data_IF_476903510128
#
_entry.id   IF_476903510128
#
_cell.length_a   1.000
_cell.length_b   1.000
_cell.length_c   1.000
_cell.angle_alpha   90.00
_cell.angle_beta   90.00
_cell.angle_gamma   90.00
#
_symmetry.space_group_name_H-M   'P 1'
#
loop_
_entity.id
_entity.type
_entity.pdbx_description
1 polymer ?
#
# COMPACT_ATOMS: atom_id res chain seq x y z
N UNK A 1 -24.85 -49.41 20.52
CA UNK A 1 -25.33 -47.56 20.06
C UNK A 1 -24.96 -46.43 18.97
N UNK A 2 -25.03 -46.96 17.98
CA UNK A 2 -24.64 -46.44 16.64
C UNK A 2 -25.00 -45.18 16.80
N UNK A 3 -24.22 -43.61 16.96
CA UNK A 3 -25.53 -42.44 16.30
C UNK A 3 -24.36 -42.29 14.84
N UNK A 4 -24.83 -42.00 13.86
CA UNK A 4 -24.60 -42.04 12.67
C UNK A 4 -24.43 -40.50 12.23
N UNK A 5 -23.88 -40.53 11.20
CA UNK A 5 -23.11 -39.17 10.38
C UNK A 5 -23.99 -38.08 9.64
N UNK A 6 -24.38 -37.19 10.42
CA UNK A 6 -25.26 -36.07 9.83
C UNK A 6 -24.80 -34.51 9.61
N UNK A 7 -23.71 -34.86 8.09
CA UNK A 7 -23.98 -33.29 7.81
C UNK A 7 -23.83 -32.29 8.44
N UNK A 8 -22.36 -31.75 8.90
CA UNK A 8 -21.69 -30.75 7.66
C UNK A 8 -22.64 -30.01 7.16
N UNK A 9 -23.27 -28.76 6.87
CA UNK A 9 -22.96 -27.73 6.18
C UNK A 9 -23.89 -26.51 6.75
N UNK A 10 -23.35 -25.33 6.78
CA UNK A 10 -23.78 -23.81 6.15
C UNK A 10 -24.28 -23.34 7.47
N UNK A 11 -23.55 -22.12 8.08
CA UNK A 11 -23.52 -20.91 6.86
C UNK A 11 -22.39 -20.09 7.40
N UNK A 12 -21.71 -19.56 6.46
CA UNK A 12 -20.71 -18.72 6.38
C UNK A 12 -21.43 -17.15 6.71
N UNK A 13 -21.20 -16.68 7.44
CA UNK A 13 -21.72 -15.13 7.70
C UNK A 13 -20.97 -13.77 7.73
N UNK A 14 -19.79 -14.36 7.60
CA UNK A 14 -18.54 -12.83 7.37
C UNK A 14 -18.83 -11.62 6.83
N UNK A 15 -19.79 -10.70 7.64
CA UNK A 15 -20.16 -9.58 6.67
C UNK A 15 -19.47 -8.96 6.00
N UNK A 16 -18.52 -9.10 4.97
CA UNK A 16 -18.42 -7.73 4.49
C UNK A 16 -18.72 -6.65 4.15
N UNK A 17 -18.44 -5.49 4.97
CA UNK A 17 -19.13 -4.19 5.33
C UNK A 17 -17.75 -3.53 4.19
N UNK A 18 -18.77 -3.88 2.41
CA UNK A 18 -18.59 -3.26 1.54
C UNK A 18 -18.93 -1.76 1.71
N UNK A 19 -18.90 -0.82 2.60
CA UNK A 19 -19.24 1.00 2.35
C UNK A 19 -19.21 0.96 0.98
N UNK A 20 -19.95 0.72 -0.34
CA UNK A 20 -20.18 2.14 -1.22
C UNK A 20 -20.63 3.32 -0.85
N UNK A 21 -19.84 4.10 -1.07
CA UNK A 21 -19.65 5.52 -0.97
C UNK A 21 -20.90 5.75 -2.28
N UNK A 22 -21.56 6.26 -2.13
CA UNK A 22 -22.77 7.63 -2.64
C UNK A 22 -22.28 8.21 -3.26
N UNK A 23 -22.04 8.83 -4.13
CA UNK A 23 -21.78 10.43 -4.75
C UNK A 23 -22.21 11.53 -5.12
N UNK A 24 -22.60 12.70 -3.85
CA UNK A 24 -23.52 13.77 -4.43
C UNK A 24 -23.31 14.95 -3.55
N UNK A 25 -22.81 15.95 -4.40
CA UNK A 25 -22.91 17.42 -4.70
C UNK A 25 -21.57 18.34 -3.64
N UNK A 26 -21.75 19.16 -4.50
CA UNK A 26 -20.69 20.44 -4.39
C UNK A 26 -19.55 20.81 -3.77
N UNK A 27 -18.26 21.09 -4.48
CA UNK A 27 -17.37 22.04 -4.44
C UNK A 27 -17.45 22.71 -3.58
N UNK A 28 -17.13 22.76 -2.45
CA UNK A 28 -17.01 23.76 -1.40
C UNK A 28 -14.85 24.43 -1.48
N UNK A 29 -14.63 25.25 -1.69
CA UNK A 29 -13.08 25.43 -1.54
C UNK A 29 -12.82 24.72 -0.06
N UNK A 30 -12.32 23.61 -0.01
CA UNK A 30 -11.54 23.20 1.24
C UNK A 30 -10.44 22.33 0.34
N UNK A 31 -9.89 22.04 1.28
CA UNK A 31 -9.07 21.26 0.48
C UNK A 31 -9.00 19.45 0.39
N UNK A 32 -8.16 18.55 -0.22
CA UNK A 32 -8.58 17.07 -0.83
C UNK A 32 -8.78 16.53 0.43
N UNK A 33 -9.92 15.74 -0.13
CA UNK A 33 -10.77 15.10 0.92
C UNK A 33 -10.34 13.65 0.96
N UNK A 34 -9.84 12.67 1.76
CA UNK A 34 -9.47 11.41 1.49
C UNK A 34 -10.43 10.58 0.93
N UNK A 35 -11.73 10.63 1.10
CA UNK A 35 -12.76 10.08 0.25
C UNK A 35 -12.15 9.79 -0.83
N UNK A 36 -12.05 11.18 -1.65
CA UNK A 36 -11.67 11.39 -3.16
C UNK A 36 -10.80 10.45 -3.42
N UNK A 37 -9.55 10.47 -3.16
CA UNK A 37 -8.52 9.62 -3.16
C UNK A 37 -8.76 7.98 -3.12
N UNK A 38 -9.39 7.92 -2.06
CA UNK A 38 -10.53 6.82 -2.07
C UNK A 38 -11.20 6.23 -2.84
N UNK A 39 -12.13 6.88 -3.53
CA UNK A 39 -13.02 6.71 -4.47
C UNK A 39 -11.76 6.31 -5.76
N UNK A 40 -11.09 7.35 -6.27
CA UNK A 40 -10.22 7.34 -7.50
C UNK A 40 -9.16 5.55 -7.22
N UNK A 41 -8.74 5.28 -6.27
CA UNK A 41 -8.45 3.86 -6.00
C UNK A 41 -9.44 3.12 -5.96
N UNK A 42 -10.07 2.95 -5.44
CA UNK A 42 -11.32 1.61 -6.04
C UNK A 42 -12.13 1.77 -7.26
N UNK A 43 -12.21 2.66 -8.12
CA UNK A 43 -12.17 3.00 -9.35
C UNK A 43 -11.67 2.66 -9.67
N UNK A 44 -10.41 2.20 -10.03
CA UNK A 44 -9.04 1.57 -10.57
C UNK A 44 -8.81 0.12 -10.06
N UNK A 45 -9.43 -0.59 -9.12
CA UNK A 45 -9.61 -2.20 -8.95
C UNK A 45 -8.56 -2.29 -7.70
N UNK A 46 -8.18 -0.94 -6.71
CA UNK A 46 -7.70 -1.04 -5.91
C UNK A 46 -8.66 -1.54 -4.36
N UNK A 47 -8.50 -2.25 -3.29
CA UNK A 47 -8.92 -2.95 -2.27
C UNK A 47 -8.71 -1.85 -1.11
N UNK A 48 -9.25 -0.73 -0.94
CA UNK A 48 -9.10 0.53 -0.27
C UNK A 48 -10.45 0.48 1.09
N UNK A 49 -9.45 0.53 2.03
CA UNK A 49 -9.85 0.76 3.49
C UNK A 49 -9.85 1.79 4.63
N UNK A 50 -9.96 2.41 5.37
CA UNK A 50 -9.82 3.48 6.56
C UNK A 50 -8.48 2.84 7.44
N UNK A 51 -8.01 3.48 7.80
CA UNK A 51 -6.88 2.74 8.53
C UNK A 51 -6.60 3.62 9.97
N UNK A 52 -7.50 5.01 9.75
CA UNK A 52 -6.65 6.28 10.57
C UNK A 52 -7.76 7.63 9.53
N UNK A 53 -7.85 8.82 11.00
CA UNK A 53 -8.48 10.39 10.16
C UNK A 53 -7.64 10.32 9.35
N UNK A 54 -6.62 10.60 8.98
CA UNK A 54 -5.87 10.98 7.64
C UNK A 54 -5.16 9.69 6.85
N UNK A 55 -5.38 8.13 7.36
CA UNK A 55 -4.73 7.05 6.59
C UNK A 55 -6.05 6.10 5.94
N UNK A 56 -5.28 5.62 4.78
CA UNK A 56 -5.86 4.92 3.86
C UNK A 56 -4.80 3.26 4.26
N UNK A 57 -5.43 2.13 3.97
CA UNK A 57 -4.86 0.90 4.04
C UNK A 57 -5.57 0.25 2.14
N UNK A 58 -4.60 0.59 1.23
CA UNK A 58 -4.73 -0.11 0.05
C UNK A 58 -4.09 -0.98 -0.37
N UNK A 59 -4.61 -2.10 -1.10
CA UNK A 59 -4.30 -3.49 -1.21
C UNK A 59 -4.51 -3.42 -2.95
N UNK A 60 -2.92 -4.14 -3.28
CA UNK A 60 -3.40 -4.48 -4.55
C UNK A 60 -3.84 -6.24 -4.94
N UNK A 61 -4.74 -6.02 -5.56
CA UNK A 61 -5.88 -7.57 -5.16
C UNK A 61 -4.88 -8.77 -5.59
N UNK A 62 -3.94 -9.05 -6.71
CA UNK A 62 -3.70 -9.85 -7.33
C UNK A 62 -2.20 -9.94 -6.77
N UNK A 63 -1.54 -9.40 -6.03
CA UNK A 63 -0.15 -9.48 -5.88
C UNK A 63 -0.50 -9.67 -3.86
N UNK A 64 -1.71 -8.94 -3.06
CA UNK A 64 -1.71 -8.63 -2.02
C UNK A 64 -1.28 -7.44 -1.11
N UNK A 65 -0.24 -7.16 -2.04
CA UNK A 65 0.67 -6.23 -1.55
C UNK A 65 0.05 -5.02 -0.87
N UNK A 66 0.22 -4.56 0.05
CA UNK A 66 -0.15 -3.67 1.20
C UNK A 66 1.04 -1.91 1.34
N UNK A 67 -0.20 -1.02 0.44
CA UNK A 67 0.20 0.48 0.58
C UNK A 67 -0.66 1.20 1.58
N UNK A 68 0.19 2.15 2.20
CA UNK A 68 -0.39 2.77 3.22
C UNK A 68 -0.42 4.05 2.72
N UNK A 69 -1.51 5.24 2.55
CA UNK A 69 -1.56 6.45 2.04
C UNK A 69 -2.20 7.64 2.75
N UNK A 70 -1.55 8.38 3.36
CA UNK A 70 -1.71 9.38 4.17
C UNK A 70 -1.61 11.18 3.69
N UNK A 71 -2.82 11.59 3.75
CA UNK A 71 -3.24 12.40 3.43
C UNK A 71 -2.77 13.93 4.10
N UNK A 72 -1.75 14.72 3.59
CA UNK A 72 -1.38 15.90 4.73
C UNK A 72 -1.08 17.30 3.68
N UNK A 73 -2.36 18.04 4.38
CA UNK A 73 -2.08 19.49 3.13
C UNK A 73 -1.87 19.43 1.97
N UNK A 74 -2.99 18.26 1.37
CA UNK A 74 -3.07 18.23 -0.16
C UNK A 74 -1.72 17.49 -0.36
N UNK A 75 -1.07 16.56 0.31
CA UNK A 75 0.15 16.00 -0.05
C UNK A 75 0.07 14.73 0.40
N UNK A 76 -0.48 13.26 -0.35
CA UNK A 76 -0.22 12.10 -0.47
C UNK A 76 0.71 11.71 -0.06
N UNK A 77 0.81 10.80 0.96
CA UNK A 77 2.24 10.21 1.38
C UNK A 77 2.12 8.50 1.31
N UNK A 78 2.44 8.10 0.21
CA UNK A 78 2.45 6.55 0.59
C UNK A 78 3.73 5.71 1.14
N UNK A 79 3.67 4.65 2.03
CA UNK A 79 4.89 3.81 2.43
C UNK A 79 3.95 2.39 1.79
N UNK A 80 5.09 1.85 1.75
CA UNK A 80 4.78 0.22 0.99
C UNK A 80 6.05 -0.40 2.12
N UNK A 81 5.57 -1.35 2.41
CA UNK A 81 6.55 -2.72 3.44
C UNK A 81 6.87 -3.45 2.07
N UNK A 82 8.09 -3.62 2.24
CA UNK A 82 9.09 -4.71 1.39
C UNK A 82 8.94 -6.11 1.80
N UNK A 83 9.60 -6.05 3.21
CA UNK A 83 10.07 -6.99 3.74
C UNK A 83 10.70 -6.75 5.25
N UNK A 84 10.24 -7.40 6.15
CA UNK A 84 10.58 -7.46 7.72
C UNK A 84 12.17 -9.14 7.94
N UNK A 85 12.98 -8.30 8.21
CA UNK A 85 14.08 -8.93 7.70
C UNK A 85 14.70 -9.09 9.18
N UNK A 86 15.10 -9.90 9.87
CA UNK A 86 16.04 -9.58 11.08
C UNK A 86 17.45 -9.18 11.07
N UNK A 87 17.46 -7.79 11.94
CA UNK A 87 18.53 -6.87 12.13
C UNK A 87 20.01 -7.51 11.50
N UNK A 88 20.41 -8.76 11.57
CA UNK A 88 21.58 -9.41 11.71
C UNK A 88 22.12 -9.69 9.91
N UNK A 89 20.71 -10.15 9.22
CA UNK A 89 20.39 -9.75 7.98
C UNK A 89 20.92 -9.10 6.71
N UNK A 90 20.28 -7.67 7.37
CA UNK A 90 20.99 -6.39 6.64
C UNK A 90 22.42 -6.10 6.44
N UNK A 91 23.02 -6.79 5.90
CA UNK A 91 24.62 -6.66 5.45
C UNK A 91 24.80 -4.89 4.73
N UNK A 92 26.45 -4.53 5.19
CA UNK A 92 26.30 -3.26 4.39
C UNK A 92 26.16 -3.65 2.45
N UNK A 93 26.36 -4.74 2.38
CA UNK A 93 26.57 -5.56 0.57
C UNK A 93 24.95 -5.24 0.46
N UNK A 94 24.45 -5.80 1.06
CA UNK A 94 22.72 -5.71 1.08
C UNK A 94 22.22 -4.26 0.63
N UNK A 95 22.44 -3.48 1.73
CA UNK A 95 22.16 -2.15 1.31
C UNK A 95 22.86 -1.25 0.62
N UNK A 96 24.28 -1.31 0.50
CA UNK A 96 24.37 -0.31 -0.51
C UNK A 96 23.84 -0.77 -2.12
N UNK A 97 23.65 -2.53 -2.38
CA UNK A 97 23.02 -2.41 -3.42
C UNK A 97 21.38 -2.54 -3.97
N UNK A 98 20.74 -1.84 -2.81
CA UNK A 98 19.68 -1.19 -2.93
C UNK A 98 19.61 0.36 -2.86
N UNK A 99 21.15 0.71 -2.90
CA UNK A 99 21.16 2.33 -3.22
C UNK A 99 21.87 2.45 -4.32
N UNK A 100 22.12 1.77 -5.48
CA UNK A 100 22.58 1.54 -6.75
C UNK A 100 22.14 2.08 -7.48
N UNK A 101 22.01 2.77 -8.16
CA UNK A 101 21.66 3.12 -9.64
C UNK A 101 21.51 2.04 -10.20
N UNK A 102 20.08 2.24 -11.19
CA UNK A 102 19.78 1.01 -12.14
C UNK A 102 19.55 -0.79 -11.54
N UNK A 103 19.24 -0.73 -10.26
CA UNK A 103 18.36 -1.58 -9.30
C UNK A 103 17.09 -1.90 -9.46
N UNK A 104 16.57 -1.14 -10.62
CA UNK A 104 15.23 -1.53 -11.11
C UNK A 104 14.47 -0.36 -9.75
N UNK A 105 14.51 -0.11 -8.70
CA UNK A 105 13.89 0.90 -7.99
C UNK A 105 13.86 2.34 -8.24
N UNK A 106 12.55 3.16 -8.67
CA UNK A 106 12.78 4.04 -9.01
C UNK A 106 12.28 4.77 -7.90
N UNK A 107 12.13 4.40 -6.49
CA UNK A 107 11.50 5.22 -5.89
C UNK A 107 12.02 5.88 -5.05
N UNK A 108 11.48 7.13 -4.58
CA UNK A 108 12.33 8.49 -3.72
C UNK A 108 12.87 8.29 -2.23
N UNK A 109 12.74 7.09 -1.66
CA UNK A 109 13.49 6.94 -0.26
C UNK A 109 13.05 5.61 0.14
N UNK A 110 13.85 4.79 0.52
CA UNK A 110 14.28 3.65 1.39
C UNK A 110 14.01 4.11 3.34
N UNK A 111 13.42 3.31 4.07
CA UNK A 111 12.99 3.61 5.36
C UNK A 111 13.80 2.19 6.24
N UNK A 112 14.11 1.97 6.95
CA UNK A 112 14.73 1.06 8.11
C UNK A 112 13.81 1.06 9.42
N UNK A 113 12.63 0.53 9.49
CA UNK A 113 11.70 0.99 10.31
C UNK A 113 11.96 -0.50 11.93
N UNK A 114 12.72 -0.18 12.76
CA UNK A 114 12.63 -1.02 14.23
C UNK A 114 11.32 -1.59 14.18
N UNK A 115 11.39 -2.75 14.46
CA UNK A 115 10.25 -3.65 15.09
C UNK A 115 10.24 -4.00 16.83
N UNK A 116 9.28 -4.24 17.47
CA UNK A 116 9.27 -4.50 18.37
C UNK A 116 9.61 -6.02 18.84
N UNK A 117 9.38 -6.24 17.99
CA UNK A 117 10.14 -7.67 17.74
C UNK A 117 11.67 -8.07 17.56
N UNK A 118 12.09 -7.35 17.18
CA UNK A 118 13.88 -7.36 17.07
C UNK A 118 13.64 -7.08 15.52
N UNK A 119 12.72 -7.21 14.79
CA UNK A 119 12.87 -6.78 13.28
C UNK A 119 13.34 -5.95 12.57
N UNK A 120 13.18 -5.45 11.67
CA UNK A 120 13.53 -4.12 10.53
C UNK A 120 12.45 -4.34 9.41
N UNK A 121 11.54 -3.62 9.67
CA UNK A 121 10.70 -3.61 8.09
C UNK A 121 11.22 -2.64 7.36
N UNK A 122 11.87 -3.14 5.91
CA UNK A 122 12.41 -2.44 4.88
C UNK A 122 11.20 -1.61 3.94
N UNK A 123 11.26 -0.46 3.62
CA UNK A 123 9.92 0.63 3.32
C UNK A 123 10.40 0.94 2.32
N UNK A 124 9.32 1.34 1.17
CA UNK A 124 9.53 2.38 0.05
C UNK A 124 8.85 3.36 0.18
N UNK A 125 8.79 4.62 0.26
CA UNK A 125 7.75 5.72 -0.03
C UNK A 125 7.82 6.39 -1.35
N UNK A 126 6.92 6.94 -1.68
CA UNK A 126 6.62 7.96 -2.89
C UNK A 126 5.74 9.01 -2.28
N UNK A 127 5.51 9.71 -3.27
CA UNK A 127 4.10 10.96 -2.54
C UNK A 127 4.18 11.79 -4.06
N UNK A 128 2.43 12.23 -3.77
CA UNK A 128 2.59 12.75 -4.71
C UNK A 128 1.68 14.61 -4.45
N UNK A 129 1.49 15.31 -4.83
CA UNK A 129 0.58 16.94 -4.45
C UNK A 129 -0.32 16.85 -5.49
N UNK A 130 -1.60 16.76 -4.69
CA UNK A 130 -2.94 17.07 -4.99
C UNK A 130 -2.83 18.61 -5.49
N UNK A 131 -4.27 18.96 -6.09
CA UNK A 131 -4.87 20.34 -6.38
C UNK A 131 -6.31 20.00 -6.11
N UNK A 132 -6.85 19.69 -7.38
CA UNK A 132 -8.22 20.05 -7.54
C UNK A 132 -9.33 18.67 -7.90
N UNK A 133 -7.95 17.14 -7.62
CA UNK A 133 -8.44 15.91 -8.06
C UNK A 133 -8.99 15.92 -9.52
N UNK A 134 -8.44 16.80 -9.96
CA UNK A 134 -8.69 16.43 -12.13
C UNK A 134 -7.83 15.89 -12.40
N UNK A 135 -7.61 15.53 -13.71
CA UNK A 135 -7.68 14.37 -14.21
C UNK A 135 -5.73 14.16 -14.13
N UNK A 136 -4.73 15.37 -14.29
CA UNK A 136 -3.61 15.61 -13.59
C UNK A 136 -3.34 14.64 -12.24
N UNK A 137 -3.88 14.98 -11.22
CA UNK A 137 -3.97 14.77 -10.32
C UNK A 137 -4.31 13.15 -9.77
N UNK A 138 -5.46 12.44 -10.57
CA UNK A 138 -5.66 11.20 -10.93
C UNK A 138 -4.30 10.64 -11.70
N UNK A 139 -3.86 10.72 -12.22
CA UNK A 139 -3.19 10.14 -13.19
C UNK A 139 -1.43 10.61 -12.20
N UNK A 140 -1.32 10.97 -11.21
CA UNK A 140 -0.18 11.17 -10.84
C UNK A 140 -0.67 10.16 -9.49
N UNK A 141 -1.92 10.35 -8.81
CA UNK A 141 -1.97 9.24 -7.86
C UNK A 141 -1.64 7.90 -8.28
N UNK A 142 -2.24 7.41 -9.23
CA UNK A 142 -2.40 6.01 -9.76
C UNK A 142 -0.99 6.10 -10.10
N UNK A 143 -0.06 6.60 -10.67
CA UNK A 143 1.39 6.00 -11.54
C UNK A 143 1.88 5.97 -9.66
N UNK A 144 1.56 6.74 -8.89
CA UNK A 144 2.76 6.87 -7.57
C UNK A 144 2.64 5.47 -6.99
N UNK A 145 1.14 4.94 -6.66
CA UNK A 145 1.01 3.35 -6.34
C UNK A 145 1.41 2.44 -7.31
N UNK A 146 1.68 2.60 -8.87
CA UNK A 146 1.89 1.80 -9.80
C UNK A 146 3.52 1.79 -9.96
N UNK A 147 4.24 2.52 -9.48
CA UNK A 147 5.74 2.38 -9.37
C UNK A 147 5.88 1.91 -8.09
N UNK A 148 5.27 2.10 -7.14
CA UNK A 148 5.95 1.40 -6.06
C UNK A 148 5.25 -0.06 -5.77
N UNK A 149 4.70 -0.28 -6.27
CA UNK A 149 4.38 -1.86 -6.70
C UNK A 149 5.35 -2.53 -7.64
N UNK A 150 5.41 -1.99 -8.99
CA UNK A 150 6.80 -2.81 -9.38
C UNK A 150 8.01 -2.32 -8.47
N UNK A 151 8.53 -1.32 -8.01
CA UNK A 151 9.60 -0.81 -6.92
C UNK A 151 9.99 -2.05 -5.71
N UNK A 152 8.60 -2.63 -5.39
CA UNK A 152 8.55 -3.88 -3.99
C UNK A 152 9.22 -4.75 -4.66
N UNK A 153 8.69 -5.42 -5.82
CA UNK A 153 9.04 -6.56 -6.17
C UNK A 153 10.54 -6.54 -6.76
N UNK A 154 11.33 -5.84 -7.03
CA UNK A 154 12.83 -5.60 -7.28
C UNK A 154 13.37 -5.14 -5.50
N UNK A 155 13.25 -4.72 -4.96
CA UNK A 155 13.49 -4.36 -3.32
C UNK A 155 12.98 -5.76 -2.91
N UNK A 156 12.10 -6.88 -2.97
CA UNK A 156 12.34 -7.98 -2.42
C UNK A 156 13.21 -9.04 -2.94
N UNK A 157 13.20 -8.65 -4.32
CA UNK A 157 14.16 -9.39 -5.07
C UNK A 157 15.58 -9.65 -4.45
N UNK A 158 16.03 -8.31 -4.20
CA UNK A 158 17.36 -7.82 -3.97
C UNK A 158 17.49 -8.34 -2.13
N UNK A 159 16.65 -7.96 -1.43
CA UNK A 159 16.72 -8.50 0.00
C UNK A 159 16.68 -10.07 0.08
N UNK A 160 15.94 -10.98 -0.89
CA UNK A 160 16.19 -12.31 -0.78
C UNK A 160 17.11 -12.69 -1.40
N UNK A 161 17.97 -11.81 -1.83
CA UNK A 161 19.71 -12.42 -2.62
C UNK A 161 19.49 -12.96 -3.81
N UNK A 162 18.04 -12.93 -4.26
CA UNK A 162 18.31 -12.68 -5.63
C UNK A 162 19.32 -11.37 -6.51
N UNK A 163 19.96 -11.97 -7.34
CA UNK A 163 20.60 -10.95 -8.88
C UNK A 163 18.91 -10.62 -9.59
N UNK A 164 19.26 -9.14 -10.25
CA UNK A 164 18.25 -9.37 -11.39
C UNK A 164 18.78 -9.78 -12.44
#
# INVERSE_FOLDING_TARGET
>A
MLLGPEALTRAAGARTVTRRFASAGVKASGGIRLEEVAAVLAENGYDVSNAGENLLRVVEPESGVVVLAALENNVLFFTISCLSIKRDQLSGETLSRMLETGNGIATSSFRLMPRKDGSVAVTLNNFCKLQDMGAEDRDDLLSCVEFLLVDVMFARSLLEGATP
#
